data_IF_431852974849
#
_entry.id   IF_431852974849
#
_cell.length_a   1.000
_cell.length_b   1.000
_cell.length_c   1.000
_cell.angle_alpha   90.00
_cell.angle_beta   90.00
_cell.angle_gamma   90.00
#
_symmetry.space_group_name_H-M   'P 1'
#
loop_
_entity.id
_entity.type
_entity.pdbx_description
1 polymer ?
#
# COMPACT_ATOMS: atom_id res chain seq x y z
N UNK A 1 14.81 13.27 7.91
CA UNK A 1 13.62 12.11 7.40
C UNK A 1 12.50 13.15 8.16
N UNK A 2 11.41 12.79 8.25
CA UNK A 2 10.02 13.74 8.68
C UNK A 2 9.87 12.95 9.81
N UNK A 3 9.16 13.44 10.82
CA UNK A 3 9.09 13.11 12.14
C UNK A 3 8.15 11.55 12.65
N UNK A 4 7.69 11.20 11.67
CA UNK A 4 7.06 9.91 11.46
C UNK A 4 7.98 8.81 11.47
N UNK A 5 8.65 8.98 10.53
CA UNK A 5 9.94 8.52 10.20
C UNK A 5 11.03 7.98 11.89
N UNK A 6 10.65 8.68 12.77
CA UNK A 6 11.61 8.38 14.01
C UNK A 6 10.95 7.04 14.30
N UNK A 7 9.93 6.54 14.08
CA UNK A 7 8.81 5.69 14.58
C UNK A 7 9.64 4.69 13.90
N UNK A 8 9.70 4.55 12.58
CA UNK A 8 10.00 2.97 12.06
C UNK A 8 10.96 2.47 12.42
N UNK A 9 10.49 0.85 12.38
CA UNK A 9 11.16 -0.87 12.53
C UNK A 9 10.50 -1.46 11.42
N UNK A 10 11.01 -2.53 11.48
CA UNK A 10 10.70 -3.65 10.68
C UNK A 10 10.83 -4.96 11.49
N UNK A 11 9.63 -5.56 12.00
CA UNK A 11 9.18 -6.66 12.39
C UNK A 11 8.45 -8.07 12.03
N UNK A 12 7.54 -7.24 10.95
CA UNK A 12 7.21 -8.44 10.12
C UNK A 12 7.27 -7.84 8.80
N UNK A 13 6.98 -6.69 8.65
CA UNK A 13 6.78 -5.69 7.11
C UNK A 13 8.16 -6.36 6.27
N UNK A 14 7.72 -5.73 4.93
CA UNK A 14 8.98 -6.09 4.33
C UNK A 14 10.29 -4.99 4.23
N UNK A 15 9.99 -4.08 4.58
CA UNK A 15 10.89 -2.57 5.36
C UNK A 15 10.22 -2.18 6.29
N UNK A 16 10.52 -0.96 6.55
CA UNK A 16 9.88 -0.07 7.96
C UNK A 16 8.62 0.39 8.23
N UNK A 17 7.51 -0.39 7.48
CA UNK A 17 6.17 -0.07 7.59
C UNK A 17 5.76 -0.15 9.17
N UNK A 18 5.94 -1.28 10.06
CA UNK A 18 5.56 -1.68 10.91
C UNK A 18 5.63 -0.63 11.91
N UNK A 19 6.38 -0.13 11.71
CA UNK A 19 7.16 1.21 13.27
C UNK A 19 5.79 2.17 12.75
N UNK A 20 5.80 2.76 10.91
CA UNK A 20 4.79 3.75 10.70
C UNK A 20 3.48 3.16 11.07
N UNK A 21 2.60 2.36 10.70
CA UNK A 21 1.53 1.34 11.41
C UNK A 21 1.13 1.68 12.23
N UNK A 22 2.29 1.36 13.63
CA UNK A 22 2.13 1.26 15.21
C UNK A 22 2.00 3.32 15.55
N UNK A 23 2.70 3.40 14.97
CA UNK A 23 2.66 5.40 15.08
C UNK A 23 1.19 5.67 15.21
N UNK A 24 0.48 5.35 13.60
CA UNK A 24 -0.55 5.67 13.24
C UNK A 24 -1.69 4.73 14.03
N UNK A 25 -1.83 4.28 14.81
CA UNK A 25 -2.75 3.45 14.67
C UNK A 25 -2.88 3.74 16.58
N UNK A 26 -1.43 3.96 17.02
CA UNK A 26 -2.25 5.03 18.44
C UNK A 26 -2.27 5.67 18.59
N UNK A 27 -1.78 7.25 17.58
CA UNK A 27 -2.13 8.16 16.93
C UNK A 27 -3.51 8.24 17.17
N UNK A 28 -4.42 7.68 16.44
CA UNK A 28 -5.84 7.48 16.21
C UNK A 28 -6.35 6.54 17.40
N UNK A 29 -5.88 6.14 17.91
CA UNK A 29 -6.47 5.30 19.11
C UNK A 29 -7.04 4.21 18.73
N UNK A 30 -6.59 3.12 17.51
CA UNK A 30 -7.56 1.97 17.15
C UNK A 30 -7.07 0.84 17.52
N UNK A 31 -8.41 0.48 17.82
CA UNK A 31 -8.31 -0.53 18.78
C UNK A 31 -8.71 -2.40 18.69
N UNK A 32 -9.50 -2.02 17.68
CA UNK A 32 -10.61 -3.22 16.84
C UNK A 32 -10.19 -2.95 15.92
N UNK A 33 -9.45 -3.15 14.69
CA UNK A 33 -8.57 -3.05 13.22
C UNK A 33 -9.72 -3.66 12.68
N UNK A 34 -10.43 -3.23 11.83
CA UNK A 34 -10.84 -3.90 10.61
C UNK A 34 -9.99 -3.74 9.45
N UNK A 35 -9.27 -4.39 8.60
CA UNK A 35 -8.25 -4.63 7.44
C UNK A 35 -8.18 -5.01 6.21
N UNK A 36 -7.57 -4.77 5.29
CA UNK A 36 -7.71 -5.29 4.15
C UNK A 36 -6.68 -5.48 3.89
N UNK A 37 -5.60 -5.87 3.50
CA UNK A 37 -4.41 -6.35 2.51
C UNK A 37 -4.44 -7.13 1.88
N UNK A 38 -4.03 -6.36 0.58
CA UNK A 38 -4.29 -6.77 -0.98
C UNK A 38 -2.78 -6.98 -1.76
N UNK A 39 -2.62 -7.88 -2.01
CA UNK A 39 -1.18 -8.88 -2.35
C UNK A 39 0.22 -8.74 -0.89
N UNK A 40 0.87 -9.60 -1.01
CA UNK A 40 1.42 -10.16 0.40
C UNK A 40 2.07 -11.16 0.28
N UNK A 41 3.47 -11.27 1.28
CA UNK A 41 3.78 -12.63 1.48
C UNK A 41 3.41 -12.99 2.89
N UNK A 42 3.66 -14.29 2.70
CA UNK A 42 3.73 -15.13 4.34
C UNK A 42 4.42 -14.45 5.29
N UNK A 43 5.77 -14.49 5.12
CA UNK A 43 6.99 -13.94 5.79
C UNK A 43 7.36 -12.76 6.11
N UNK A 44 6.65 -11.94 4.75
CA UNK A 44 7.09 -10.08 5.26
C UNK A 44 5.24 -9.76 4.90
N UNK A 45 4.60 -9.06 5.70
CA UNK A 45 3.49 -8.17 5.35
C UNK A 45 3.29 -7.27 6.53
N UNK A 46 2.43 -6.42 6.12
CA UNK A 46 2.19 -4.81 6.61
C UNK A 46 1.12 -5.37 7.91
N UNK A 47 0.03 -6.57 7.63
CA UNK A 47 -0.68 -6.23 8.75
C UNK A 47 -0.27 -7.61 10.05
N UNK A 48 0.60 -8.20 9.95
CA UNK A 48 0.99 -9.30 10.71
C UNK A 48 1.16 -8.58 12.23
N UNK A 49 1.69 -7.70 12.29
CA UNK A 49 2.14 -6.86 13.47
C UNK A 49 1.03 -6.54 14.26
N UNK A 50 -0.16 -6.00 14.04
CA UNK A 50 -1.26 -5.63 14.33
C UNK A 50 -2.32 -6.74 14.09
N UNK A 51 -2.18 -7.68 14.11
CA UNK A 51 -3.47 -8.86 14.01
C UNK A 51 -3.66 -9.17 15.63
N UNK A 52 -2.99 -8.98 16.63
CA UNK A 52 -3.58 -9.02 17.78
C UNK A 52 -4.66 -7.81 18.26
N UNK A 53 -4.62 -6.68 17.45
CA UNK A 53 -5.65 -5.48 17.87
C UNK A 53 -6.57 -5.88 17.10
N UNK A 54 -6.68 -6.69 16.16
CA UNK A 54 -7.32 -7.24 14.59
C UNK A 54 -8.91 -7.16 15.43
N UNK A 55 -10.13 -7.02 14.39
CA UNK A 55 -11.33 -7.23 14.86
C UNK A 55 -12.29 -8.29 13.61
N UNK A 56 -11.52 -7.81 12.58
CA UNK A 56 -11.82 -8.14 11.37
C UNK A 56 -10.79 -8.06 10.01
N UNK A 57 -10.45 -8.92 9.40
CA UNK A 57 -9.30 -8.94 8.47
C UNK A 57 -9.56 -9.51 7.52
N UNK A 58 -9.24 -9.13 6.44
CA UNK A 58 -9.03 -9.74 4.71
C UNK A 58 -7.77 -9.41 4.06
N UNK A 59 -6.82 -10.53 4.06
CA UNK A 59 -6.19 -11.03 2.87
C UNK A 59 -6.62 -11.57 1.41
N UNK A 60 -6.17 -10.95 0.57
CA UNK A 60 -6.12 -11.26 -0.74
C UNK A 60 -4.99 -11.36 -1.58
N UNK A 61 -4.41 -12.47 -2.10
CA UNK A 61 -3.39 -12.41 -3.42
C UNK A 61 -4.10 -13.49 -4.40
N UNK A 62 -2.88 -13.18 -5.38
CA UNK A 62 -3.35 -13.97 -6.74
C UNK A 62 -2.57 -15.21 -6.74
N UNK A 63 -1.30 -15.28 -6.02
CA UNK A 63 -0.75 -16.83 -5.80
C UNK A 63 -1.33 -17.66 -4.25
N UNK A 64 -1.68 -19.03 -5.38
CA UNK A 64 -2.72 -19.74 -4.50
C UNK A 64 -1.78 -20.56 -3.03
N UNK A 65 -0.42 -20.41 -3.25
CA UNK A 65 0.34 -21.04 -2.43
C UNK A 65 0.46 -19.93 -1.03
N UNK A 66 0.93 -18.63 -1.33
CA UNK A 66 0.83 -17.89 -0.71
C UNK A 66 -0.72 -17.62 0.22
N UNK A 67 -1.27 -17.53 -0.56
CA UNK A 67 -2.57 -17.90 0.61
C UNK A 67 -3.06 -19.13 1.52
N UNK A 68 -2.70 -20.35 0.80
CA UNK A 68 -2.92 -21.07 1.65
C UNK A 68 -1.84 -21.47 2.78
N UNK A 69 -0.89 -21.06 2.56
CA UNK A 69 0.17 -21.42 3.49
C UNK A 69 -0.16 -20.25 4.50
N UNK A 70 -0.83 -19.14 4.43
CA UNK A 70 -1.11 -17.80 5.33
C UNK A 70 -2.09 -18.25 5.99
N UNK A 71 -3.29 -18.73 5.71
CA UNK A 71 -4.27 -19.10 6.17
C UNK A 71 -4.12 -20.47 6.96
N UNK A 72 -2.88 -21.42 7.18
CA UNK A 72 -3.00 -22.46 7.58
C UNK A 72 -2.21 -22.16 9.23
N UNK A 73 -0.75 -20.68 8.61
CA UNK A 73 -0.69 -20.25 9.84
C UNK A 73 -1.26 -19.66 10.79
N UNK A 74 -2.12 -18.31 9.88
CA UNK A 74 -2.74 -17.89 10.92
C UNK A 74 -3.90 -18.82 11.45
N UNK A 75 -4.44 -19.69 11.11
CA UNK A 75 -5.42 -20.59 11.86
C UNK A 75 -4.30 -21.33 13.13
N UNK A 76 -3.35 -21.48 12.85
CA UNK A 76 -2.73 -22.17 13.89
C UNK A 76 -2.56 -21.04 15.40
N UNK A 77 -2.40 -19.67 15.03
CA UNK A 77 -1.94 -18.83 16.12
C UNK A 77 -3.23 -17.76 16.11
N UNK A 78 -4.23 -17.47 15.57
CA UNK A 78 -5.13 -16.49 15.41
C UNK A 78 -6.91 -17.53 15.30
N UNK A 79 -6.80 -18.84 15.74
CA UNK A 79 -7.73 -19.55 15.26
C UNK A 79 -9.47 -18.95 16.06
N UNK A 80 -9.46 -18.00 16.61
CA UNK A 80 -10.96 -17.55 17.09
C UNK A 80 -10.82 -15.93 16.53
N UNK A 81 -10.09 -15.71 15.37
CA UNK A 81 -10.04 -13.80 14.93
C UNK A 81 -11.01 -14.43 13.51
N UNK A 82 -11.97 -13.24 13.55
CA UNK A 82 -11.89 -13.37 11.99
C UNK A 82 -11.11 -12.32 10.73
N UNK A 83 -10.67 -13.43 10.38
CA UNK A 83 -9.41 -12.97 9.12
C UNK A 83 -10.00 -13.99 8.51
N UNK A 84 -9.88 -13.58 7.12
CA UNK A 84 -10.47 -14.15 5.81
C UNK A 84 -9.73 -14.00 5.24
N UNK A 85 -9.65 -15.24 3.91
CA UNK A 85 -8.18 -15.04 3.20
C UNK A 85 -8.62 -15.67 1.67
N UNK A 86 -8.72 -14.81 0.68
CA UNK A 86 -9.48 -15.24 -1.05
C UNK A 86 -7.61 -15.21 -1.83
N UNK A 87 -7.92 -16.47 -2.55
CA UNK A 87 -7.03 -16.13 -3.78
C UNK A 87 -7.85 -15.71 -4.93
N UNK A 88 -7.35 -14.06 -5.20
CA UNK A 88 -7.99 -13.50 -6.54
C UNK A 88 -6.92 -12.57 -7.06
N UNK A 89 -6.72 -12.37 -8.41
CA UNK A 89 -6.26 -11.45 -8.99
C UNK A 89 -7.04 -10.47 -8.70
N UNK A 90 -6.63 -9.62 -7.45
CA UNK A 90 -7.42 -8.11 -7.86
C UNK A 90 -7.18 -7.18 -8.93
N UNK A 91 -8.03 -6.36 -9.46
CA UNK A 91 -8.06 -5.87 -10.64
C UNK A 91 -9.14 -3.84 -9.94
N UNK A 92 -9.36 -3.34 -10.92
CA UNK A 92 -10.14 -2.44 -11.06
C UNK A 92 -11.26 -2.68 -11.23
N UNK A 93 -11.64 -3.67 -11.52
CA UNK A 93 -12.88 -4.02 -11.84
C UNK A 93 -13.80 -5.05 -10.78
N UNK A 94 -12.97 -5.65 -9.95
CA UNK A 94 -13.24 -6.56 -9.24
C UNK A 94 -13.19 -6.34 -7.57
N UNK A 95 -12.29 -5.27 -7.46
CA UNK A 95 -11.96 -5.22 -5.81
C UNK A 95 -13.40 -4.34 -4.70
N UNK A 96 -13.84 -3.50 -5.54
CA UNK A 96 -15.72 -4.09 -4.48
C UNK A 96 -15.55 -4.81 -4.26
N UNK A 97 -16.45 -6.03 -5.13
CA UNK A 97 -16.85 -6.99 -5.13
C UNK A 97 -16.25 -7.65 -4.09
N UNK A 98 -14.79 -8.07 -4.43
CA UNK A 98 -14.29 -8.80 -3.30
C UNK A 98 -14.31 -8.38 -2.15
N UNK A 99 -14.24 -7.19 -1.69
CA UNK A 99 -14.22 -6.81 -0.24
C UNK A 99 -16.16 -6.61 0.31
N UNK A 100 -16.53 -6.56 -0.82
CA UNK A 100 -17.87 -6.65 -0.16
C UNK A 100 -18.39 -8.57 0.17
N UNK A 101 -17.55 -9.48 -0.11
CA UNK A 101 -17.78 -10.43 -0.27
C UNK A 101 -17.61 -10.73 1.24
N UNK A 102 -17.13 -9.85 2.01
CA UNK A 102 -16.30 -9.86 3.46
C UNK A 102 -16.74 -9.01 4.34
N UNK A 103 -17.07 -7.76 3.70
CA UNK A 103 -17.40 -6.51 4.63
C UNK A 103 -18.37 -5.75 4.03
N UNK A 104 -19.40 -5.34 4.28
CA UNK A 104 -21.12 -4.80 4.33
C UNK A 104 -20.24 -3.21 3.98
N UNK A 105 -21.14 -2.90 2.87
CA UNK A 105 -21.03 -1.50 2.38
C UNK A 105 -20.90 -0.24 3.32
N UNK A 106 -21.15 -0.63 4.37
CA UNK A 106 -21.62 0.69 5.69
C UNK A 106 -20.29 0.47 7.07
N UNK A 107 -19.74 -0.77 6.56
CA UNK A 107 -18.67 -1.56 7.58
C UNK A 107 -17.36 -0.50 7.20
N UNK A 108 -16.87 0.36 8.47
CA UNK A 108 -15.53 0.93 8.42
C UNK A 108 -14.69 -0.22 8.55
N UNK A 109 -13.28 0.59 7.44
CA UNK A 109 -12.12 -0.39 7.21
C UNK A 109 -11.31 0.40 8.14
N UNK A 110 -10.54 0.30 8.68
CA UNK A 110 -9.19 1.21 9.32
C UNK A 110 -8.24 1.02 8.22
N UNK A 111 -7.68 0.00 8.01
CA UNK A 111 -6.75 0.16 7.24
C UNK A 111 -6.61 -1.01 5.83
N UNK A 112 -6.20 -0.41 4.86
CA UNK A 112 -6.14 -0.63 3.78
C UNK A 112 -4.15 -0.66 3.14
N UNK A 113 -3.88 -2.15 2.85
CA UNK A 113 -2.46 -1.94 2.28
C UNK A 113 -2.45 -2.47 0.99
N UNK A 114 -2.02 -2.03 -0.12
CA UNK A 114 -2.54 -2.34 -1.53
C UNK A 114 -1.19 -2.59 -2.39
N UNK A 115 -0.79 -3.63 -2.51
CA UNK A 115 0.69 -3.89 -3.35
C UNK A 115 0.07 -5.07 -4.33
N UNK A 116 -0.13 -5.09 -5.49
CA UNK A 116 0.06 -5.90 -6.41
C UNK A 116 0.70 -5.62 -7.44
N UNK A 117 2.30 -5.00 -7.52
CA UNK A 117 3.41 -5.13 -8.22
C UNK A 117 3.00 -4.52 -9.82
N UNK A 118 2.08 -3.24 -9.83
CA UNK A 118 1.80 -3.26 -11.13
C UNK A 118 0.34 -1.78 -11.31
N UNK A 119 -0.55 -2.22 -11.18
CA UNK A 119 -1.70 -1.75 -11.08
C UNK A 119 -2.30 -1.12 -10.49
N UNK A 120 -1.79 -0.97 -9.15
CA UNK A 120 -2.04 -0.63 -7.93
C UNK A 120 -2.87 0.98 -7.97
N UNK A 121 -2.56 1.91 -8.96
CA UNK A 121 -3.33 3.30 -9.17
C UNK A 121 -4.71 2.85 -9.37
N UNK A 122 -4.73 1.87 -10.33
CA UNK A 122 -5.98 1.58 -11.01
C UNK A 122 -7.16 1.65 -10.03
N UNK A 123 -5.99 0.15 -9.36
CA UNK A 123 -7.26 -0.36 -8.36
C UNK A 123 -7.69 0.35 -7.37
N UNK A 124 -6.82 1.69 -7.19
CA UNK A 124 -7.20 2.73 -5.85
C UNK A 124 -8.60 3.48 -6.50
N UNK A 125 -8.21 4.24 -7.72
CA UNK A 125 -9.03 4.65 -8.53
C UNK A 125 -10.53 4.48 -8.29
N UNK A 126 -10.75 3.21 -8.41
CA UNK A 126 -11.48 2.09 -8.54
C UNK A 126 -12.24 1.99 -7.32
N UNK A 127 -11.34 1.74 -6.27
CA UNK A 127 -11.76 1.85 -5.06
C UNK A 127 -12.97 2.53 -4.23
N UNK A 128 -14.20 1.88 -3.95
CA UNK A 128 -15.33 2.61 -3.16
C UNK A 128 -15.41 2.92 -1.48
N UNK A 129 -14.67 1.74 -1.35
CA UNK A 129 -14.11 2.30 0.37
C UNK A 129 -13.73 3.41 0.84
N UNK A 130 -13.77 3.40 1.72
CA UNK A 130 -13.02 4.84 2.35
C UNK A 130 -12.47 4.31 3.66
N UNK A 131 -11.35 3.61 3.53
CA UNK A 131 -10.75 3.11 4.68
C UNK A 131 -9.67 4.30 5.37
N UNK A 132 -9.78 4.20 6.54
CA UNK A 132 -9.01 5.49 7.70
C UNK A 132 -7.66 5.65 6.95
N UNK A 133 -6.73 4.50 6.95
CA UNK A 133 -5.36 4.37 6.62
C UNK A 133 -5.16 4.03 5.49
N UNK A 134 -4.56 4.07 4.18
CA UNK A 134 -3.87 3.71 2.84
C UNK A 134 -2.53 3.31 3.09
N UNK A 135 -2.21 2.30 3.18
CA UNK A 135 -0.73 2.11 2.49
C UNK A 135 -0.39 1.59 0.87
N UNK A 136 0.04 2.40 0.05
CA UNK A 136 0.33 1.57 -1.24
C UNK A 136 1.38 2.19 -1.72
N UNK A 137 2.01 0.82 -2.95
CA UNK A 137 3.26 1.12 -3.32
C UNK A 137 3.50 2.23 -4.41
N UNK A 138 4.46 2.86 -3.99
CA UNK A 138 5.12 3.68 -5.52
C UNK A 138 5.88 3.15 -5.90
N UNK A 139 6.30 3.30 -7.43
CA UNK A 139 7.83 3.86 -8.22
C UNK A 139 8.45 4.62 -8.04
N UNK A 140 9.16 4.78 -7.09
CA UNK A 140 10.58 6.21 -7.01
C UNK A 140 10.89 6.50 -7.84
N UNK A 141 11.39 5.13 -9.51
CA UNK A 141 12.27 5.47 -10.27
C UNK A 141 11.76 6.60 -11.11
N UNK A 142 10.30 6.82 -11.44
CA UNK A 142 10.03 8.27 -11.70
C UNK A 142 10.07 9.58 -11.76
N UNK A 143 10.67 9.17 -10.36
CA UNK A 143 11.11 10.43 -9.27
C UNK A 143 9.93 11.48 -8.46
N UNK A 144 10.06 12.65 -8.38
CA UNK A 144 9.06 13.26 -7.30
C UNK A 144 8.18 14.17 -8.12
N UNK A 145 8.53 14.51 -9.67
CA UNK A 145 7.91 15.67 -10.40
C UNK A 145 7.21 14.87 -11.45
N UNK A 146 7.06 13.13 -12.01
CA UNK A 146 6.47 12.90 -12.88
C UNK A 146 4.79 12.85 -12.28
N UNK A 147 3.89 12.67 -12.84
CA UNK A 147 2.91 12.44 -13.21
C UNK A 147 2.23 11.58 -13.88
N UNK A 148 2.60 10.16 -13.60
CA UNK A 148 2.60 8.60 -14.38
C UNK A 148 2.64 7.85 -14.33
N UNK A 149 1.78 6.34 -14.46
CA UNK A 149 1.67 4.92 -14.25
C UNK A 149 2.03 4.32 -15.23
N UNK A 150 2.29 2.93 -15.53
CA UNK A 150 2.42 1.83 -16.68
C UNK A 150 0.99 1.57 -17.38
N UNK A 151 0.59 1.57 -18.24
CA UNK A 151 -0.80 1.35 -18.91
C UNK A 151 -1.43 0.51 -17.99
N UNK A 152 -2.54 0.73 -18.02
CA UNK A 152 -3.20 -0.71 -17.08
C UNK A 152 -3.45 -2.06 -18.18
N UNK A 153 -2.88 -3.33 -17.73
CA UNK A 153 -3.18 -4.37 -18.04
C UNK A 153 -4.04 -5.45 -16.94
N UNK A 154 -5.31 -6.07 -16.93
CA UNK A 154 -5.43 -7.04 -16.47
C UNK A 154 -4.45 -8.27 -16.10
N UNK A 155 -3.60 -8.68 -17.19
CA UNK A 155 -2.82 -9.70 -17.24
C UNK A 155 -1.45 -9.01 -17.23
N UNK A 156 -1.21 -7.92 -16.33
CA UNK A 156 0.14 -7.03 -16.05
C UNK A 156 1.04 -8.12 -15.02
N UNK A 157 2.42 -8.59 -15.55
CA UNK A 157 3.15 -9.60 -14.71
C UNK A 157 4.38 -8.86 -14.36
N UNK A 158 4.31 -8.70 -13.20
CA UNK A 158 6.08 -7.56 -13.01
C UNK A 158 7.32 -8.78 -13.39
N UNK A 159 7.76 -8.04 -14.30
CA UNK A 159 9.40 -8.99 -14.25
C UNK A 159 10.26 -8.86 -12.98
N UNK A 160 10.08 -9.46 -12.45
CA UNK A 160 11.53 -9.56 -11.35
C UNK A 160 12.53 -8.96 -11.27
N UNK A 161 13.11 -7.48 -10.57
CA UNK A 161 14.09 -6.68 -10.79
C UNK A 161 13.49 -5.96 -11.97
N UNK A 162 13.04 -5.66 -13.00
CA UNK A 162 12.04 -4.96 -13.32
C UNK A 162 12.17 -3.39 -12.79
N UNK A 163 11.89 -2.34 -13.23
CA UNK A 163 11.77 -0.79 -12.80
C UNK A 163 10.35 -0.69 -13.58
N UNK A 164 10.13 -1.24 -14.17
CA UNK A 164 8.57 -0.91 -15.01
C UNK A 164 7.61 -1.25 -14.57
N UNK A 165 6.85 -0.70 -13.58
CA UNK A 165 5.68 -1.29 -12.24
C UNK A 165 5.19 0.01 -12.12
N UNK A 166 4.50 0.03 -11.91
CA UNK A 166 2.96 1.13 -10.40
C UNK A 166 3.39 2.50 -11.67
N UNK A 167 2.57 3.52 -10.44
CA UNK A 167 2.80 4.82 -10.66
C UNK A 167 3.79 5.74 -9.93
N UNK A 168 4.08 6.98 -10.41
CA UNK A 168 4.66 7.42 -9.58
C UNK A 168 3.71 7.92 -8.57
N UNK A 169 4.78 8.89 -7.47
CA UNK A 169 4.32 9.19 -5.65
C UNK A 169 3.23 10.03 -6.23
N UNK A 170 3.47 11.38 -7.23
CA UNK A 170 3.03 12.53 -7.40
C UNK A 170 1.84 11.53 -8.40
N UNK A 171 1.16 11.01 -9.07
CA UNK A 171 0.02 10.50 -9.95
C UNK A 171 -0.40 9.94 -8.71
N UNK A 172 -0.47 9.51 -7.58
CA UNK A 172 -0.68 8.31 -6.50
C UNK A 172 -1.12 9.37 -5.62
N UNK A 173 -0.59 10.78 -4.72
CA UNK A 173 -0.66 11.32 -4.22
C UNK A 173 -2.05 12.51 -4.93
N UNK A 174 -2.00 12.78 -6.17
CA UNK A 174 -3.06 13.29 -7.38
C UNK A 174 -4.18 12.91 -6.90
N UNK A 175 -4.43 11.58 -7.39
CA UNK A 175 -5.70 10.36 -6.82
C UNK A 175 -6.06 10.49 -5.48
N UNK A 176 -5.02 10.81 -4.48
CA UNK A 176 -5.77 10.46 -3.32
C UNK A 176 -6.02 11.50 -2.98
N UNK A 177 -5.84 12.92 -2.91
CA UNK A 177 -6.55 14.35 -2.83
C UNK A 177 -7.50 14.18 -3.72
N UNK A 178 -8.01 13.90 -4.82
CA UNK A 178 -9.20 13.81 -5.30
C UNK A 178 -10.11 13.26 -4.55
N UNK A 179 -9.66 11.65 -3.81
CA UNK A 179 -10.67 10.96 -3.05
C UNK A 179 -10.52 11.45 -1.52
N UNK A 180 -10.07 12.73 -0.88
CA UNK A 180 -10.09 13.02 0.21
C UNK A 180 -9.43 12.18 1.06
N UNK A 181 -7.90 12.21 0.64
CA UNK A 181 -7.03 11.53 0.96
C UNK A 181 -5.60 12.62 1.56
N UNK A 182 -4.96 12.31 2.31
CA UNK A 182 -3.25 13.30 2.27
C UNK A 182 -2.03 12.24 2.53
N UNK A 183 -1.46 12.61 1.91
CA UNK A 183 -0.07 11.62 2.63
C UNK A 183 0.45 12.16 3.76
N UNK A 184 1.05 11.23 4.57
CA UNK A 184 1.56 11.98 6.30
C UNK A 184 2.77 10.71 5.95
N UNK A 185 3.38 10.07 5.37
CA UNK A 185 4.73 8.94 5.52
C UNK A 185 4.71 8.59 4.16
N UNK A 186 6.32 8.91 3.99
CA UNK A 186 6.60 7.44 2.95
C UNK A 186 7.72 6.66 3.81
N UNK A 187 7.52 5.98 3.50
CA UNK A 187 8.81 4.62 4.35
C UNK A 187 9.94 4.96 4.10
N UNK A 188 11.27 4.77 4.75
CA UNK A 188 12.43 5.20 3.85
C UNK A 188 13.37 4.83 3.20
N UNK A 189 12.90 3.42 2.75
CA UNK A 189 12.97 2.59 1.62
C UNK A 189 12.67 3.05 0.69
N UNK A 190 11.50 4.16 0.39
CA UNK A 190 10.81 5.05 -0.72
C UNK A 190 10.22 3.98 -1.45
N UNK A 191 9.70 3.25 -0.92
CA UNK A 191 8.49 1.96 -2.06
C UNK A 191 7.33 2.50 -1.57
N UNK A 192 6.82 2.96 -0.04
CA UNK A 192 5.22 2.52 0.34
C UNK A 192 5.01 4.21 0.86
N UNK A 193 3.91 4.43 0.51
CA UNK A 193 3.45 6.11 0.55
C UNK A 193 2.30 5.56 1.95
N UNK A 194 2.08 6.30 2.46
CA UNK A 194 0.49 6.30 3.95
C UNK A 194 0.24 7.60 3.27
N UNK A 195 -1.11 7.65 3.43
CA UNK A 195 -1.93 8.57 3.46
C UNK A 195 -3.25 7.83 4.49
N UNK A 196 -3.86 9.09 4.65
CA UNK A 196 -5.03 9.49 6.00
C UNK A 196 -6.29 10.00 5.48
N UNK A 197 -7.54 9.53 5.57
CA UNK A 197 -8.64 10.24 5.16
C UNK A 197 -8.68 11.32 5.48
N UNK A 198 -9.60 12.51 5.13
CA UNK A 198 -9.64 13.56 5.37
C UNK A 198 -10.46 14.48 6.37
N UNK A 199 -11.04 13.83 7.43
CA UNK A 199 -11.58 13.76 8.48
C UNK A 199 -10.48 13.40 9.67
N UNK A 200 -9.42 12.60 9.42
CA UNK A 200 -8.22 11.94 10.31
C UNK A 200 -6.94 13.20 9.59
N UNK A 201 -6.82 14.04 9.02
CA UNK A 201 -5.77 14.98 8.80
C UNK A 201 -5.22 15.39 9.54
N UNK A 202 -5.73 15.87 10.24
CA UNK A 202 -5.50 17.22 11.75
C UNK A 202 -4.47 16.74 12.80
N UNK A 203 -4.19 15.15 13.00
CA UNK A 203 -3.91 14.45 13.72
C UNK A 203 -2.30 14.10 13.23
N UNK A 204 -1.85 14.55 11.97
CA UNK A 204 -0.36 14.38 11.22
C UNK A 204 -0.56 15.56 10.72
N UNK A 205 0.76 15.79 10.25
CA UNK A 205 1.57 16.50 9.34
C UNK A 205 1.49 16.40 8.33
N UNK A 206 0.37 16.89 7.45
CA UNK A 206 0.51 16.41 5.60
C UNK A 206 1.90 16.50 4.89
N UNK A 207 2.18 16.34 4.11
CA UNK A 207 3.41 15.67 3.51
C UNK A 207 3.25 16.69 2.14
N UNK A 208 4.55 17.38 1.64
CA UNK A 208 4.53 17.48 -0.29
C UNK A 208 5.47 16.26 -0.82
N UNK A 209 4.29 15.77 -1.73
CA UNK A 209 5.20 14.92 -2.58
C UNK A 209 6.20 14.73 -3.10
N UNK A 210 6.72 16.46 -3.45
CA UNK A 210 7.75 16.70 -4.25
C UNK A 210 8.70 17.11 -3.41
N UNK A 211 8.19 18.13 -2.40
CA UNK A 211 9.84 18.32 -1.21
C UNK A 211 10.10 17.12 -0.37
N UNK A 212 8.90 16.39 -0.22
CA UNK A 212 9.68 15.33 1.07
C UNK A 212 10.25 13.95 0.49
N UNK A 213 9.82 13.98 -0.87
CA UNK A 213 10.83 13.07 -1.43
C UNK A 213 11.90 12.44 -1.20
N UNK A 214 12.60 11.18 -1.01
CA UNK A 214 13.76 10.91 -1.04
C UNK A 214 13.73 9.52 -2.16
N UNK A 215 15.03 9.72 -2.91
CA UNK A 215 15.63 8.36 -3.41
C UNK A 215 16.05 7.24 -2.52
N UNK A 216 15.81 6.05 -2.76
CA UNK A 216 16.26 4.80 -1.43
C UNK A 216 17.63 5.26 -1.50
N UNK A 217 18.40 4.98 -0.75
CA UNK A 217 19.83 4.92 0.17
C UNK A 217 20.67 4.10 -0.45
N UNK A 218 20.38 2.77 -0.77
CA UNK A 218 20.43 1.76 -1.76
C UNK A 218 20.98 1.86 -3.58
N UNK A 219 20.52 3.31 -3.95
CA UNK A 219 20.85 3.11 -4.97
C UNK A 219 21.57 4.72 -5.12
N UNK A 220 22.43 4.62 -6.17
CA UNK A 220 23.28 6.19 -6.60
C UNK A 220 22.43 7.28 -7.45
N UNK A 221 22.19 8.27 -7.48
CA UNK A 221 21.53 9.28 -7.70
C UNK A 221 22.42 8.85 -9.44
N UNK A 222 23.15 8.52 -9.41
CA UNK A 222 23.55 8.73 -11.02
C UNK A 222 22.64 7.63 -11.60
N UNK A 223 22.68 6.16 -10.93
CA UNK A 223 21.49 5.15 -10.99
C UNK A 223 20.50 5.31 -11.51
N UNK A 224 19.58 6.19 -10.31
CA UNK A 224 18.23 6.40 -10.43
C UNK A 224 18.01 7.31 -11.63
N UNK A 225 18.70 8.45 -11.94
CA UNK A 225 18.89 8.97 -13.15
C UNK A 225 19.16 8.12 -14.58
N UNK A 226 20.10 7.30 -14.69
CA UNK A 226 19.84 6.21 -16.05
C UNK A 226 18.47 5.79 -16.10
N UNK A 227 18.21 4.96 -14.90
CA UNK A 227 16.82 4.25 -14.77
C UNK A 227 15.64 5.03 -15.54
N UNK A 228 15.16 6.40 -14.65
CA UNK A 228 14.34 7.23 -14.88
C UNK A 228 14.56 7.32 -16.32
N UNK A 229 15.43 7.91 -16.86
CA UNK A 229 15.45 7.89 -18.37
C UNK A 229 15.27 7.04 -19.28
N UNK A 230 15.71 5.68 -19.49
CA UNK A 230 15.05 4.38 -19.59
C UNK A 230 13.90 4.19 -19.81
N UNK A 231 13.31 4.44 -18.35
CA UNK A 231 11.87 4.48 -18.15
C UNK A 231 11.14 4.98 -19.01
N UNK A 232 10.98 6.32 -19.26
CA UNK A 232 10.60 7.42 -20.15
C UNK A 232 10.57 6.94 -21.33
N UNK A 233 11.55 6.19 -21.84
CA UNK A 233 11.18 5.67 -23.75
C UNK A 233 9.86 4.48 -24.13
N UNK A 234 9.39 3.51 -22.39
CA UNK A 234 8.26 3.03 -22.00
C UNK A 234 7.13 3.68 -22.58
N UNK A 235 6.18 3.00 -22.73
CA UNK A 235 4.68 3.14 -22.93
C UNK A 235 4.61 3.85 -21.61
N UNK A 236 3.94 4.88 -21.11
CA UNK A 236 3.28 5.32 -19.85
C UNK A 236 2.08 6.11 -20.15
N UNK A 237 1.45 6.47 -19.08
CA UNK A 237 0.39 6.94 -19.16
C UNK A 237 0.53 8.35 -18.36
N UNK A 238 0.11 9.09 -18.36
CA UNK A 238 0.32 10.44 -17.51
C UNK A 238 -0.61 11.27 -17.42
N UNK A 239 -0.87 12.05 -16.50
CA UNK A 239 -2.00 12.50 -15.63
C UNK A 239 -1.46 14.13 -15.25
#
# INVERSE_FOLDING_TARGET
MDEINKFEYKKTSQNNEDGIFDYIIQKLDLKKINFVEIGFDYYENNSINFLKKSNKGLFVDASYEKVFIFKNITNLFYKNKKIFFKNSLVNKDNINNIILEYFDSDEEIDILSLDVDGVDYYIFEKLNFRPKIICIEYNFWFGSELKCSIPYSENFKWEIGSPYSGASLNAICSLAFLKDYHLIALESSSVNAFFVRGDLKHHFKVLDPIKNFKNPIRHSISKVKKIQIELLKKNLVFF
#
